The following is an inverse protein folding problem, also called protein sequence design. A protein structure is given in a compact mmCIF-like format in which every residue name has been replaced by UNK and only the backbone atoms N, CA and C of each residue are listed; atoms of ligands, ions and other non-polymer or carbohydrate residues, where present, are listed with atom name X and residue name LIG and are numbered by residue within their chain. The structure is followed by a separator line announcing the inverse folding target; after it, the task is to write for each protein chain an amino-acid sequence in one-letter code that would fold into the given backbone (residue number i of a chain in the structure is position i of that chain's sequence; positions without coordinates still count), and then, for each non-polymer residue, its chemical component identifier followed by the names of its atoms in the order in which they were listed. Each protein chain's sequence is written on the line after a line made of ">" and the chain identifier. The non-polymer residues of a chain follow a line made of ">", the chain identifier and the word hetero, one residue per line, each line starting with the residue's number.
data_IF_814976921365
#
_entry.id   IF_814976921365
#
_cell.length_a   1.000
_cell.length_b   1.000
_cell.length_c   1.000
_cell.angle_alpha   90.00
_cell.angle_beta   90.00
_cell.angle_gamma   90.00
#
_symmetry.space_group_name_H-M   'P 1'
#
loop_
_entity.id
_entity.type
_entity.pdbx_description
1 polymer ?
#
# COMPACT_ATOMS: atom_id res chain seq x y z
N UNK A 1 7.25 39.59 18.86
CA UNK A 1 7.32 38.52 18.04
C UNK A 1 6.46 37.70 18.12
N UNK A 2 4.88 38.01 17.59
CA UNK A 2 3.88 37.20 17.36
C UNK A 2 4.14 35.91 17.25
N UNK A 3 4.13 34.53 17.56
CA UNK A 3 4.37 33.22 17.16
C UNK A 3 3.45 33.24 16.37
N UNK A 4 3.68 32.71 15.17
CA UNK A 4 2.80 32.45 14.17
C UNK A 4 2.43 30.57 14.53
N UNK A 5 0.81 30.91 15.22
CA UNK A 5 0.27 29.84 15.38
C UNK A 5 0.20 28.81 14.37
N UNK A 6 0.50 27.41 14.86
CA UNK A 6 0.41 26.39 13.83
C UNK A 6 -0.89 25.41 13.51
N UNK A 7 -1.33 25.80 12.57
CA UNK A 7 -3.21 25.09 12.57
C UNK A 7 -2.93 23.55 13.10
N UNK A 8 -3.69 23.82 14.26
CA UNK A 8 -4.31 22.45 14.48
C UNK A 8 -5.96 21.73 13.68
N UNK A 9 -6.10 20.35 13.95
CA UNK A 9 -7.95 20.06 13.83
C UNK A 9 -8.43 20.41 14.86
N UNK A 10 -8.18 20.86 15.99
CA UNK A 10 -9.29 21.46 16.55
C UNK A 10 -9.46 22.87 16.46
N UNK A 11 -8.71 23.82 15.54
CA UNK A 11 -8.86 24.94 14.70
C UNK A 11 -9.93 24.88 13.88
N UNK A 12 -9.79 23.86 13.28
CA UNK A 12 -10.63 23.64 12.13
C UNK A 12 -11.92 23.15 12.79
N UNK A 13 -12.34 22.27 13.40
CA UNK A 13 -13.58 22.15 14.20
C UNK A 13 -14.10 23.46 15.18
N UNK A 14 -13.66 24.31 15.83
CA UNK A 14 -13.83 26.03 16.25
C UNK A 14 -13.90 26.52 14.94
N UNK A 15 -13.44 26.45 13.98
CA UNK A 15 -14.15 27.37 12.50
C UNK A 15 -15.39 26.80 12.44
N UNK A 16 -15.13 26.17 11.70
CA UNK A 16 -16.67 24.95 11.32
C UNK A 16 -18.09 24.99 12.37
N UNK A 17 -17.69 24.81 13.95
CA UNK A 17 -18.88 25.82 14.74
C UNK A 17 -19.51 26.31 14.65
N UNK A 18 -18.26 27.54 14.57
CA UNK A 18 -18.81 29.04 15.02
C UNK A 18 -19.22 29.58 13.46
N UNK A 19 -19.20 29.01 12.63
CA UNK A 19 -19.75 29.44 11.15
C UNK A 19 -20.55 28.87 10.56
N UNK A 20 -21.51 27.74 11.41
CA UNK A 20 -22.70 26.94 11.28
C UNK A 20 -22.49 25.85 9.95
N UNK A 21 -21.23 25.04 9.61
CA UNK A 21 -21.01 24.29 9.05
C UNK A 21 -20.81 24.81 7.39
N UNK A 22 -21.07 25.94 6.71
CA UNK A 22 -21.52 26.61 5.49
C UNK A 22 -20.08 27.36 5.06
N UNK A 23 -19.52 27.11 3.83
CA UNK A 23 -18.52 27.49 3.36
C UNK A 23 -19.07 29.46 3.35
N UNK A 24 -19.67 29.65 3.45
CA UNK A 24 -20.96 30.90 3.43
C UNK A 24 -20.26 32.16 4.05
N UNK A 25 -18.84 32.85 3.94
CA UNK A 25 -18.41 34.37 3.83
C UNK A 25 -17.14 34.27 4.27
N UNK A 26 -16.39 33.68 5.00
CA UNK A 26 -15.02 33.23 5.31
C UNK A 26 -14.44 31.84 4.80
N UNK A 27 -14.19 31.66 3.26
CA UNK A 27 -13.87 30.66 2.38
C UNK A 27 -12.77 30.87 2.33
N UNK A 28 -12.03 31.56 1.88
CA UNK A 28 -10.59 32.40 1.99
C UNK A 28 -9.91 32.17 3.28
N UNK A 29 -10.54 32.50 4.67
CA UNK A 29 -10.03 32.13 5.84
C UNK A 29 -10.01 30.07 6.27
N UNK A 30 -10.99 29.82 6.07
CA UNK A 30 -11.44 28.64 5.65
C UNK A 30 -10.22 27.68 4.78
N UNK A 31 -9.75 27.90 3.78
CA UNK A 31 -9.25 27.53 2.82
C UNK A 31 -7.84 27.88 3.34
N UNK A 32 -7.23 28.37 3.87
CA UNK A 32 -6.13 29.05 4.76
C UNK A 32 -5.72 28.30 5.85
N UNK A 33 -6.93 28.20 6.73
CA UNK A 33 -6.76 26.99 7.59
C UNK A 33 -6.27 25.76 7.30
N UNK A 34 -7.53 25.01 5.95
CA UNK A 34 -7.16 23.84 5.98
C UNK A 34 -5.67 23.90 5.53
N UNK A 35 -5.39 24.66 4.71
CA UNK A 35 -3.74 24.36 3.68
C UNK A 35 -2.56 24.74 4.36
N UNK A 36 -2.56 25.89 5.56
CA UNK A 36 -1.67 25.71 6.51
C UNK A 36 -1.71 24.75 7.91
N UNK A 37 -2.38 23.29 7.91
CA UNK A 37 -3.15 22.41 8.39
C UNK A 37 -1.79 21.26 7.71
N UNK A 38 -2.60 21.12 6.34
CA UNK A 38 -2.06 20.29 5.62
C UNK A 38 -0.94 20.38 5.62
N UNK A 39 0.32 21.88 5.39
CA UNK A 39 1.67 22.09 5.20
C UNK A 39 2.25 21.67 6.94
N UNK A 40 1.49 21.90 7.72
CA UNK A 40 1.85 21.29 9.00
C UNK A 40 2.21 20.02 9.47
N UNK A 41 1.34 18.92 8.56
CA UNK A 41 1.05 17.91 8.91
C UNK A 41 1.28 16.75 7.79
N UNK A 42 2.00 17.43 6.80
CA UNK A 42 2.27 16.30 5.93
C UNK A 42 3.07 15.22 5.65
N UNK A 43 4.02 15.54 6.85
CA UNK A 43 5.55 14.58 7.15
C UNK A 43 4.66 14.35 8.73
N UNK A 44 4.90 12.86 8.39
CA UNK A 44 4.06 12.02 9.70
C UNK A 44 5.29 12.14 11.11
N UNK A 45 6.70 12.52 10.24
CA UNK A 45 7.63 12.08 11.29
C UNK A 45 7.26 13.62 12.09
N UNK A 46 6.90 14.52 11.46
CA UNK A 46 7.31 15.97 12.15
C UNK A 46 5.31 16.27 13.13
N UNK A 47 4.33 15.50 12.17
CA UNK A 47 2.92 15.56 12.22
C UNK A 47 2.48 16.01 13.59
N UNK A 48 2.39 17.15 14.36
CA UNK A 48 1.59 17.17 15.62
C UNK A 48 0.55 16.78 16.16
N UNK A 49 -0.54 16.71 14.62
CA UNK A 49 -1.85 15.79 14.68
C UNK A 49 -1.73 14.33 14.68
N UNK A 50 -0.56 13.89 13.92
CA UNK A 50 -0.69 12.33 13.74
C UNK A 50 0.04 11.87 15.11
N UNK A 51 1.14 12.65 16.00
CA UNK A 51 1.60 12.09 17.43
C UNK A 51 0.89 12.59 18.42
N UNK A 52 -0.35 13.25 18.09
CA UNK A 52 -1.13 13.58 19.34
C UNK A 52 -1.93 12.77 19.76
N UNK A 53 -2.32 12.83 20.94
CA UNK A 53 -3.74 11.33 21.28
C UNK A 53 -5.08 12.06 21.54
N UNK A 54 -5.05 13.30 20.30
CA UNK A 54 -6.66 13.53 20.66
C UNK A 54 -7.24 12.95 19.52
N UNK A 55 -8.59 13.05 19.41
CA UNK A 55 -9.54 12.67 18.65
C UNK A 55 -9.95 13.82 17.58
N UNK A 56 -9.99 13.04 16.15
CA UNK A 56 -10.47 14.12 15.30
C UNK A 56 -12.28 13.77 14.78
N UNK A 57 -12.67 14.67 14.60
CA UNK A 57 -13.99 14.48 14.25
C UNK A 57 -14.22 14.74 12.84
N UNK A 58 -13.99 13.52 11.87
CA UNK A 58 -14.03 13.56 10.96
C UNK A 58 -15.24 13.79 9.88
N UNK A 59 -16.57 13.68 10.66
CA UNK A 59 -17.65 13.97 9.83
C UNK A 59 -17.47 15.17 9.30
N UNK A 60 -16.62 16.57 9.86
CA UNK A 60 -17.04 18.23 9.71
C UNK A 60 -16.75 17.82 8.46
N UNK A 61 -15.32 17.21 7.71
CA UNK A 61 -14.59 17.22 6.69
C UNK A 61 -15.35 16.66 5.49
N UNK A 62 -16.11 15.19 6.08
CA UNK A 62 -16.84 14.62 5.02
C UNK A 62 -17.70 14.81 4.91
N UNK A 63 -18.56 15.75 5.41
CA UNK A 63 -20.06 16.21 5.46
C UNK A 63 -19.86 17.43 4.23
N UNK A 64 -18.85 18.09 4.18
CA UNK A 64 -18.47 19.22 3.44
C UNK A 64 -17.70 18.13 1.93
N UNK A 65 -17.23 17.73 1.81
CA UNK A 65 -16.90 16.88 0.53
C UNK A 65 -18.11 15.99 0.13
N UNK A 66 -19.17 15.85 0.63
CA UNK A 66 -20.46 15.06 0.12
C UNK A 66 -21.10 16.36 -0.55
N UNK A 67 -21.06 17.51 0.28
CA UNK A 67 -22.01 18.67 -0.21
C UNK A 67 -21.45 19.18 -1.62
N UNK A 68 -20.02 19.02 -2.05
CA UNK A 68 -19.43 19.48 -2.76
C UNK A 68 -19.42 18.55 -4.49
N UNK A 69 -20.16 19.08 -5.58
CA UNK A 69 -20.29 18.66 -6.61
C UNK A 69 -18.74 18.01 -6.95
N UNK A 70 -18.98 17.05 -8.11
CA UNK A 70 -17.99 16.34 -8.62
C UNK A 70 -18.02 17.44 -9.98
N UNK A 71 -16.26 17.41 -9.89
CA UNK A 71 -16.05 18.76 -11.31
C UNK A 71 -16.04 19.65 -10.67
N UNK A 72 -16.68 20.23 -9.20
CA UNK A 72 -16.90 21.55 -8.54
C UNK A 72 -15.73 21.80 -7.72
N UNK A 73 -15.38 23.03 -7.18
CA UNK A 73 -14.07 23.82 -6.35
C UNK A 73 -13.38 22.66 -5.92
N UNK A 74 -12.36 22.38 -7.20
CA UNK A 74 -11.39 21.47 -6.86
C UNK A 74 -10.31 21.84 -6.16
N UNK A 75 -10.02 23.05 -5.68
CA UNK A 75 -9.36 23.77 -4.81
C UNK A 75 -10.08 22.97 -3.61
N UNK A 76 -11.08 23.22 -3.12
CA UNK A 76 -11.57 23.04 -1.46
C UNK A 76 -11.58 21.55 -1.84
N UNK A 77 -12.01 20.86 -2.66
CA UNK A 77 -11.38 19.01 -2.33
C UNK A 77 -10.50 18.73 -2.54
N UNK A 78 -9.40 19.73 -3.09
CA UNK A 78 -8.55 19.08 -3.29
C UNK A 78 -7.82 19.09 -1.69
N UNK A 79 -7.86 20.15 -0.82
CA UNK A 79 -7.53 20.51 0.36
C UNK A 79 -8.11 19.57 1.06
N UNK A 80 -9.38 19.59 0.99
CA UNK A 80 -10.16 18.31 2.35
C UNK A 80 -9.68 17.23 1.99
N UNK A 81 -9.31 16.47 0.87
CA UNK A 81 -8.80 15.32 0.52
C UNK A 81 -7.48 14.59 1.19
N UNK A 82 -6.72 16.14 0.74
CA UNK A 82 -5.23 16.11 1.88
C UNK A 82 -5.44 16.49 3.17
N UNK A 83 -6.31 17.05 4.43
CA UNK A 83 -7.19 16.95 5.63
C UNK A 83 -7.36 15.13 5.44
N UNK A 84 -8.36 14.88 5.07
CA UNK A 84 -8.36 13.24 5.19
C UNK A 84 -7.26 12.59 4.98
N UNK A 85 -6.35 12.33 4.15
CA UNK A 85 -5.50 11.43 4.06
C UNK A 85 -4.07 11.58 5.23
N UNK A 86 -4.56 12.49 5.67
CA UNK A 86 -3.26 13.22 6.94
C UNK A 86 -4.12 12.74 8.11
N UNK A 87 -5.76 12.66 8.71
CA UNK A 87 -6.29 12.03 9.74
C UNK A 87 -6.07 10.95 9.76
N UNK A 88 -6.32 10.39 8.21
CA UNK A 88 -6.58 8.72 8.22
C UNK A 88 -5.37 8.16 8.44
N UNK A 89 -4.32 8.61 8.80
CA UNK A 89 -2.99 7.87 9.43
C UNK A 89 -3.40 7.06 10.77
N UNK A 90 -4.01 7.97 11.55
CA UNK A 90 -4.58 7.72 12.64
C UNK A 90 -5.64 6.48 12.73
N UNK A 91 -5.85 5.08 13.47
CA UNK A 91 -6.54 4.17 13.50
C UNK A 91 -8.27 4.26 13.54
N UNK A 92 -8.59 4.82 14.74
CA UNK A 92 -9.77 5.81 14.99
C UNK A 92 -10.05 6.74 14.02
N UNK A 93 -9.99 7.30 13.47
CA UNK A 93 -10.40 8.27 12.61
C UNK A 93 -10.62 7.17 11.09
N UNK A 94 -9.86 6.14 10.47
CA UNK A 94 -10.05 5.55 9.55
C UNK A 94 -11.59 4.58 10.22
N UNK A 95 -11.91 4.09 11.36
CA UNK A 95 -13.03 3.93 11.52
C UNK A 95 -13.99 4.82 11.51
N UNK A 96 -14.01 5.92 11.98
CA UNK A 96 -14.84 6.51 11.89
C UNK A 96 -15.29 7.24 10.53
N UNK A 97 -14.78 7.32 9.96
CA UNK A 97 -14.99 7.77 8.35
C UNK A 97 -16.14 7.24 8.06
N UNK A 98 -15.71 5.44 7.99
CA UNK A 98 -17.11 4.76 7.63
C UNK A 98 -17.65 5.03 6.67
N UNK A 99 -18.80 4.23 6.16
CA UNK A 99 -19.54 4.44 4.63
C UNK A 99 -20.24 5.70 4.37
N UNK A 100 -20.20 6.80 4.90
CA UNK A 100 -20.70 8.36 4.42
C UNK A 100 -19.07 9.03 4.09
N UNK A 101 -18.08 8.96 5.01
CA UNK A 101 -16.58 9.73 4.34
C UNK A 101 -15.88 8.47 3.06
N UNK A 102 -16.18 7.15 3.09
CA UNK A 102 -16.15 6.32 1.74
C UNK A 102 -16.66 6.50 0.71
N UNK A 103 -18.30 6.93 0.66
CA UNK A 103 -18.77 7.17 0.04
C UNK A 103 -18.75 8.92 -0.89
N UNK A 104 -18.07 9.91 -0.11
CA UNK A 104 -17.50 11.14 -0.21
C UNK A 104 -16.25 11.15 -1.00
N UNK A 105 -15.27 10.30 -0.56
CA UNK A 105 -14.38 10.09 -1.24
C UNK A 105 -14.47 9.02 -2.73
N UNK A 106 -14.97 8.35 -3.06
CA UNK A 106 -15.42 7.85 -3.85
C UNK A 106 -16.35 8.50 -4.90
N UNK A 107 -17.10 9.63 -4.53
CA UNK A 107 -17.92 10.26 -5.63
C UNK A 107 -16.83 11.20 -6.17
N UNK A 108 -16.17 11.67 -5.59
CA UNK A 108 -14.85 12.34 -7.00
C UNK A 108 -13.70 11.64 -7.10
N UNK A 109 -13.39 10.33 -6.99
CA UNK A 109 -12.44 9.70 -7.65
C UNK A 109 -13.50 9.14 -8.65
N UNK A 110 -14.99 9.22 -9.10
CA UNK A 110 -15.37 8.38 -10.29
C UNK A 110 -15.35 9.56 -11.06
N UNK A 111 -14.89 10.82 -11.22
CA UNK A 111 -14.79 12.38 -11.76
C UNK A 111 -14.17 13.03 -11.25
N UNK A 112 -12.54 12.62 -11.09
CA UNK A 112 -11.77 13.78 -10.95
C UNK A 112 -11.66 14.93 -11.55
N UNK A 113 -12.11 16.00 -10.83
CA UNK A 113 -11.66 17.39 -11.48
C UNK A 113 -10.25 17.51 -12.06
N UNK A 114 -9.10 16.99 -11.55
CA UNK A 114 -7.74 16.59 -11.77
C UNK A 114 -7.14 15.95 -11.29
N UNK A 115 -5.74 15.19 -11.78
CA UNK A 115 -5.15 14.28 -11.06
C UNK A 115 -4.89 14.61 -10.01
N UNK A 116 -4.57 15.57 -9.12
CA UNK A 116 -4.46 15.63 -7.76
C UNK A 116 -5.71 15.12 -7.05
N UNK A 117 -6.61 15.97 -7.17
CA UNK A 117 -7.42 15.08 -6.97
C UNK A 117 -8.03 13.33 -7.08
N UNK A 118 -7.69 13.02 -7.88
CA UNK A 118 -7.14 11.39 -8.37
C UNK A 118 -6.37 10.92 -7.12
N UNK A 119 -5.23 11.58 -7.43
CA UNK A 119 -4.07 11.00 -6.50
C UNK A 119 -4.13 11.18 -4.84
N UNK A 120 -4.78 12.26 -4.33
CA UNK A 120 -5.11 12.19 -3.29
C UNK A 120 -6.40 11.43 -2.63
N UNK A 121 -7.34 11.47 -3.36
CA UNK A 121 -8.51 10.61 -3.00
C UNK A 121 -8.04 9.10 -3.26
N UNK A 122 -7.48 8.60 -4.36
CA UNK A 122 -6.64 7.14 -3.86
C UNK A 122 -6.10 6.90 -2.65
N UNK A 123 -4.80 7.76 -2.13
CA UNK A 123 -4.53 7.64 -0.92
C UNK A 123 -5.13 7.91 0.33
N UNK A 124 -6.33 8.61 -0.06
CA UNK A 124 -7.33 8.38 1.16
C UNK A 124 -8.01 6.85 1.35
N UNK A 125 -8.44 6.25 0.21
CA UNK A 125 -8.67 5.06 -0.03
C UNK A 125 -7.58 4.05 0.50
N UNK A 126 -6.62 4.11 -0.08
CA UNK A 126 -5.02 2.99 0.60
C UNK A 126 -5.58 3.12 1.97
N UNK A 127 -5.04 4.56 2.68
CA UNK A 127 -5.29 4.38 4.12
C UNK A 127 -6.33 3.86 4.70
N UNK A 128 -7.56 4.01 4.12
CA UNK A 128 -8.91 3.65 5.38
C UNK A 128 -9.19 2.27 5.25
N UNK A 129 -8.57 1.44 4.25
CA UNK A 129 -8.16 0.14 3.67
C UNK A 129 -7.73 -1.22 4.65
N UNK A 130 -6.86 0.03 5.64
CA UNK A 130 -5.48 -0.90 6.43
C UNK A 130 -6.83 -1.60 7.39
N UNK A 131 -8.47 -0.92 7.27
CA UNK A 131 -9.35 -1.56 8.32
C UNK A 131 -10.65 -2.16 7.52
N UNK A 132 -10.53 -3.77 7.92
CA UNK A 132 -11.35 -4.80 6.80
C UNK A 132 -12.67 -4.21 6.64
N UNK A 133 -13.46 -3.38 7.80
CA UNK A 133 -14.83 -2.83 7.58
C UNK A 133 -14.69 -1.81 6.57
N UNK A 134 -14.11 -1.04 6.14
CA UNK A 134 -13.28 -0.51 5.44
C UNK A 134 -13.22 -0.83 3.58
N UNK A 135 -12.76 -2.06 3.77
CA UNK A 135 -12.56 -2.61 2.78
C UNK A 135 -14.16 -3.11 2.12
N UNK A 136 -14.89 -3.76 3.01
CA UNK A 136 -16.13 -4.33 2.30
C UNK A 136 -17.11 -3.11 2.23
N UNK A 137 -16.96 -2.09 2.97
CA UNK A 137 -17.49 -0.51 2.23
C UNK A 137 -17.14 -0.38 0.70
N UNK A 138 -15.58 0.02 0.11
CA UNK A 138 -15.40 0.05 -0.94
C UNK A 138 -15.48 -0.64 -1.93
N UNK A 139 -15.95 -2.25 -1.60
CA UNK A 139 -16.39 -3.03 -2.45
C UNK A 139 -18.23 -2.83 -2.75
N UNK A 140 -18.82 -2.63 -1.64
CA UNK A 140 -20.57 -2.12 -1.89
C UNK A 140 -20.43 -0.29 -2.89
N UNK A 141 -19.77 -0.02 -2.25
CA UNK A 141 -19.65 1.29 -3.36
C UNK A 141 -19.23 1.05 -4.56
N UNK A 142 -18.87 -0.18 -5.14
CA UNK A 142 -18.15 0.12 -6.52
C UNK A 142 -17.27 0.77 -6.71
N UNK A 143 -16.20 1.00 -5.32
CA UNK A 143 -15.18 1.62 -5.32
C UNK A 143 -13.78 0.99 -6.41
N UNK A 144 -13.72 -0.17 -6.38
CA UNK A 144 -12.72 -0.88 -7.19
C UNK A 144 -12.19 -0.22 -8.57
N UNK A 145 -13.00 0.00 -9.57
CA UNK A 145 -12.86 0.19 -11.00
C UNK A 145 -12.35 1.50 -11.12
N UNK A 146 -12.61 2.76 -10.37
CA UNK A 146 -11.77 3.70 -10.82
C UNK A 146 -10.60 3.40 -10.48
N UNK A 147 -10.29 2.97 -9.50
CA UNK A 147 -8.79 2.39 -8.80
C UNK A 147 -8.01 1.81 -10.03
N UNK A 148 -8.76 1.02 -11.11
CA UNK A 148 -8.20 0.24 -12.17
C UNK A 148 -7.81 0.80 -13.13
N UNK A 149 -9.05 1.99 -13.43
CA UNK A 149 -8.64 3.10 -14.21
C UNK A 149 -7.44 3.77 -14.04
N UNK A 150 -7.12 4.23 -12.79
CA UNK A 150 -5.92 5.18 -12.78
C UNK A 150 -4.78 4.37 -12.78
N UNK A 151 -4.73 2.76 -12.59
CA UNK A 151 -3.35 2.21 -12.84
C UNK A 151 -2.69 2.52 -14.41
N UNK A 152 -3.21 2.84 -15.40
CA UNK A 152 -3.15 3.73 -16.66
C UNK A 152 -2.73 4.60 -17.02
N UNK A 153 -3.06 5.62 -15.71
CA UNK A 153 -2.97 7.01 -15.66
C UNK A 153 -1.11 7.44 -16.00
N UNK A 154 -1.16 8.70 -16.83
CA UNK A 154 0.19 9.06 -17.26
C UNK A 154 0.94 9.67 -15.91
N UNK A 155 0.42 10.47 -14.83
CA UNK A 155 0.84 10.62 -14.00
C UNK A 155 1.22 9.73 -12.69
N UNK A 156 2.43 9.90 -12.18
CA UNK A 156 3.02 8.53 -11.72
C UNK A 156 2.32 8.53 -9.90
N UNK A 157 1.98 9.76 -9.83
CA UNK A 157 1.70 9.61 -7.88
C UNK A 157 -0.02 8.92 -8.29
N UNK A 158 -0.43 9.45 -9.05
CA UNK A 158 -2.53 8.90 -9.32
C UNK A 158 -1.67 7.64 -9.29
N UNK A 159 -1.08 6.99 -10.62
CA UNK A 159 -0.61 5.19 -10.54
C UNK A 159 -0.41 4.66 -9.12
N UNK A 160 0.77 5.33 -8.53
CA UNK A 160 1.16 5.01 -7.36
C UNK A 160 0.16 4.51 -6.38
N UNK A 161 -0.51 5.68 -6.12
CA UNK A 161 -1.46 5.93 -5.12
C UNK A 161 -2.85 4.89 -5.14
N UNK A 162 -2.89 4.83 -6.77
CA UNK A 162 -4.18 3.83 -7.12
C UNK A 162 -3.69 2.11 -6.57
N UNK A 163 -2.22 2.12 -7.10
CA UNK A 163 -1.79 0.52 -7.20
C UNK A 163 -1.75 0.68 -5.31
N UNK A 164 -1.37 1.51 -4.89
CA UNK A 164 -0.98 1.19 -3.44
C UNK A 164 -2.65 0.84 -2.74
N UNK A 165 -3.93 1.60 -3.09
CA UNK A 165 -5.52 1.47 -2.64
C UNK A 165 -5.37 0.42 -3.13
N UNK A 166 -5.25 -0.33 -4.55
CA UNK A 166 -5.54 -1.85 -4.89
C UNK A 166 -4.80 -2.75 -3.93
N UNK A 167 -3.29 -2.09 -3.35
CA UNK A 167 -2.34 -3.02 -2.63
C UNK A 167 -3.41 -3.56 -1.00
N UNK A 168 -4.11 -2.77 -0.51
CA UNK A 168 -4.47 -2.43 0.69
C UNK A 168 -5.40 -3.46 0.49
N UNK A 169 -6.76 -2.53 -0.24
CA UNK A 169 -7.93 -3.99 -0.05
C UNK A 169 -7.59 -5.62 -0.69
N UNK A 170 -6.44 -5.67 -1.47
CA UNK A 170 -6.33 -7.19 -1.41
C UNK A 170 -5.68 -7.57 -0.10
N UNK A 171 -5.49 -6.71 0.96
CA UNK A 171 -5.25 -7.86 2.13
C UNK A 171 -6.02 -8.32 2.91
N UNK A 172 -7.30 -8.27 2.34
CA UNK A 172 -8.51 -8.91 2.70
C UNK A 172 -9.15 -9.76 1.94
N UNK A 173 -9.86 -11.04 2.09
CA UNK A 173 -10.11 -12.14 1.60
C UNK A 173 -11.34 -11.44 0.08
N UNK A 174 -12.28 -10.69 0.60
CA UNK A 174 -13.36 -10.37 -0.24
C UNK A 174 -12.79 -9.19 -1.39
N UNK A 175 -11.34 -8.53 -0.54
CA UNK A 175 -11.02 -7.45 -1.71
C UNK A 175 -10.22 -8.37 -3.19
N UNK A 176 -9.58 -9.43 -2.75
CA UNK A 176 -9.07 -9.91 -3.77
C UNK A 176 -9.84 -10.71 -4.79
N UNK A 177 -11.36 -10.91 -4.50
CA UNK A 177 -11.75 -11.70 -4.90
C UNK A 177 -12.29 -10.31 -5.91
N UNK A 178 -13.02 -9.09 -5.11
CA UNK A 178 -13.62 -7.61 -5.79
C UNK A 178 -12.30 -7.22 -6.73
N UNK A 179 -11.33 -7.26 -6.63
CA UNK A 179 -9.99 -6.57 -7.21
C UNK A 179 -9.95 -7.37 -8.59
N UNK A 180 -9.87 -9.13 -8.66
CA UNK A 180 -9.89 -9.67 -9.17
C UNK A 180 -10.65 -10.04 -10.65
N UNK A 181 -11.96 -9.78 -9.69
CA UNK A 181 -13.44 -9.67 -10.77
C UNK A 181 -13.29 -8.74 -11.43
N UNK A 182 -13.08 -7.50 -10.92
CA UNK A 182 -13.04 -5.94 -12.00
C UNK A 182 -11.60 -6.17 -12.98
N UNK A 183 -10.86 -7.11 -13.50
CA UNK A 183 -10.22 -7.45 -14.30
C UNK A 183 -8.83 -6.02 -14.03
N UNK A 184 -8.13 -6.03 -12.63
CA UNK A 184 -7.04 -5.27 -11.97
C UNK A 184 -5.36 -6.49 -12.78
N UNK A 185 -5.57 -7.42 -12.85
CA UNK A 185 -4.19 -8.06 -12.74
C UNK A 185 -3.38 -7.68 -14.28
N UNK A 186 -4.10 -7.70 -15.42
CA UNK A 186 -3.35 -7.06 -16.78
C UNK A 186 -2.78 -5.82 -16.48
N UNK A 187 -2.96 -4.47 -15.46
CA UNK A 187 -3.28 -3.57 -15.71
C UNK A 187 -1.78 -3.19 -14.26
N UNK A 188 -2.15 -3.96 -13.18
CA UNK A 188 -1.09 -4.17 -12.11
C UNK A 188 0.24 -4.88 -12.69
N UNK A 189 0.42 -5.98 -13.73
CA UNK A 189 0.98 -6.22 -14.91
C UNK A 189 1.64 -5.28 -15.07
N UNK A 190 1.00 -4.39 -16.18
CA UNK A 190 1.81 -3.31 -16.95
C UNK A 190 2.75 -2.55 -16.18
N UNK A 191 2.04 -2.77 -14.86
CA UNK A 191 3.31 -1.45 -14.29
C UNK A 191 4.28 -2.11 -13.12
N UNK A 192 4.45 -3.28 -13.10
CA UNK A 192 5.81 -4.34 -13.25
C UNK A 192 6.90 -3.20 -14.15
N UNK A 193 6.73 -2.77 -14.96
CA UNK A 193 7.49 -2.03 -15.76
C UNK A 193 8.26 -0.59 -15.95
N UNK A 194 7.29 0.18 -14.92
CA UNK A 194 7.22 1.49 -14.47
C UNK A 194 8.78 1.84 -14.07
N UNK A 195 9.62 2.91 -14.53
CA UNK A 195 10.01 3.82 -14.06
C UNK A 195 10.44 4.22 -13.25
N UNK A 196 9.06 4.44 -12.59
CA UNK A 196 9.10 4.88 -10.77
C UNK A 196 9.01 3.87 -9.93
N UNK A 197 9.83 3.73 -9.12
CA UNK A 197 10.49 3.01 -7.91
C UNK A 197 8.95 2.22 -7.17
N UNK A 198 8.39 3.81 -6.55
CA UNK A 198 7.09 3.61 -5.83
C UNK A 198 5.70 2.95 -6.87
N UNK A 199 5.73 3.20 -7.80
CA UNK A 199 4.79 2.56 -8.77
C UNK A 199 4.85 1.07 -8.32
N UNK A 200 6.06 0.46 -9.24
CA UNK A 200 6.40 -0.33 -9.21
C UNK A 200 6.25 -1.51 -8.00
N UNK A 201 6.82 -0.78 -6.74
CA UNK A 201 6.68 -1.48 -5.15
C UNK A 201 5.42 -1.72 -5.22
N UNK A 202 4.17 -0.78 -5.54
CA UNK A 202 2.76 -0.96 -4.97
C UNK A 202 2.65 -1.87 -6.06
N UNK A 203 2.84 -1.82 -7.23
CA UNK A 203 1.94 -2.72 -8.69
C UNK A 203 2.37 -3.90 -7.58
N UNK A 204 3.66 -4.57 -7.63
CA UNK A 204 4.31 -5.51 -7.00
C UNK A 204 3.54 -6.16 -5.55
N UNK A 205 3.53 -5.34 -5.00
CA UNK A 205 2.77 -5.79 -3.36
C UNK A 205 1.51 -6.23 -3.50
N UNK A 206 0.77 -5.52 -4.67
CA UNK A 206 -0.72 -5.67 -5.11
C UNK A 206 -0.77 -6.94 -5.74
N UNK A 207 0.08 -7.69 -6.62
CA UNK A 207 -0.06 -8.72 -7.48
C UNK A 207 0.44 -9.74 -5.90
N UNK A 208 1.33 -10.19 -5.33
CA UNK A 208 1.99 -10.14 -4.21
C UNK A 208 0.28 -11.03 -2.93
N UNK A 209 -0.31 -9.94 -2.28
CA UNK A 209 -1.47 -10.20 -2.14
C UNK A 209 -2.33 -10.78 -2.76
N UNK A 210 -3.03 -10.55 -4.22
CA UNK A 210 -3.67 -11.15 -5.15
C UNK A 210 -3.37 -12.47 -5.28
N UNK A 211 -1.82 -12.36 -5.56
CA UNK A 211 -1.87 -14.60 -5.78
C UNK A 211 -1.84 -15.32 -4.68
N UNK A 212 -1.88 -14.83 -3.62
CA UNK A 212 -2.59 -15.91 -2.66
C UNK A 212 -4.45 -16.31 -2.82
N UNK A 213 -5.15 -15.39 -3.88
CA UNK A 213 -6.08 -16.04 -4.32
C UNK A 213 -5.75 -17.03 -5.26
N UNK A 214 -6.18 -17.98 -5.53
CA UNK A 214 -6.22 -19.48 -6.41
C UNK A 214 -6.80 -18.83 -8.17
N UNK A 215 -7.71 -18.12 -8.06
CA UNK A 215 -8.24 -17.69 -9.50
C UNK A 215 -7.06 -16.67 -9.82
N UNK A 216 -6.44 -15.69 -9.17
CA UNK A 216 -5.69 -14.85 -9.81
C UNK A 216 -4.22 -15.38 -10.34
N UNK A 217 -3.99 -16.54 -9.38
CA UNK A 217 -2.82 -17.44 -9.80
C UNK A 217 -2.55 -17.60 -11.61
N UNK A 218 -3.79 -18.35 -12.00
CA UNK A 218 -3.96 -18.70 -13.25
C UNK A 218 -4.11 -17.21 -14.13
N UNK A 219 -4.57 -16.04 -13.73
CA UNK A 219 -4.59 -15.02 -14.56
C UNK A 219 -3.57 -14.40 -14.64
N UNK A 220 -2.23 -14.44 -13.45
CA UNK A 220 -1.08 -13.82 -13.54
C UNK A 220 -0.39 -14.76 -14.16
N UNK A 221 -0.68 -15.80 -14.46
CA UNK A 221 0.23 -16.73 -15.24
C UNK A 221 0.08 -16.47 -16.72
N UNK A 222 -1.17 -16.18 -17.31
CA UNK A 222 -1.44 -16.29 -18.67
C UNK A 222 -1.40 -14.71 -18.71
N UNK A 223 -1.43 -13.79 -18.09
CA UNK A 223 -0.57 -12.40 -18.41
C UNK A 223 0.35 -11.97 -19.01
N UNK A 224 1.43 -13.42 -18.63
CA UNK A 224 2.94 -12.95 -18.83
C UNK A 224 3.67 -12.61 -17.42
N UNK A 225 2.79 -12.77 -15.97
CA UNK A 225 3.03 -11.83 -14.71
C UNK A 225 4.51 -12.66 -14.23
N UNK A 226 4.67 -14.20 -14.77
CA UNK A 226 5.24 -15.15 -13.96
C UNK A 226 6.86 -14.36 -14.64
N UNK A 227 7.30 -13.90 -15.96
CA UNK A 227 8.38 -13.79 -16.35
C UNK A 227 8.76 -11.96 -15.86
N UNK A 228 7.99 -11.22 -15.61
CA UNK A 228 8.06 -9.94 -15.28
C UNK A 228 8.07 -10.23 -13.37
N UNK A 229 7.99 -11.18 -12.64
CA UNK A 229 8.13 -11.60 -11.46
C UNK A 229 9.32 -12.07 -11.05
N UNK A 230 9.49 -12.87 -11.76
CA UNK A 230 11.10 -12.81 -12.11
C UNK A 230 11.97 -12.32 -12.94
N UNK A 231 11.72 -11.37 -13.34
CA UNK A 231 13.25 -9.87 -13.38
C UNK A 231 13.15 -9.43 -12.06
N UNK A 232 12.11 -9.27 -11.58
CA UNK A 232 12.43 -8.01 -10.21
C UNK A 232 12.72 -8.74 -8.79
N UNK A 233 13.22 -10.18 -9.22
CA UNK A 233 13.63 -10.65 -8.45
C UNK A 233 15.43 -9.98 -8.09
N UNK A 234 15.53 -9.58 -8.95
CA UNK A 234 17.15 -8.36 -9.23
C UNK A 234 16.83 -7.30 -8.90
N UNK A 235 16.02 -6.61 -9.00
CA UNK A 235 15.35 -5.24 -8.73
C UNK A 235 16.25 -4.64 -7.26
N UNK A 236 17.07 -3.42 -7.26
CA UNK A 236 17.62 -2.59 -6.28
C UNK A 236 17.12 -2.60 -4.59
N UNK A 237 15.81 -3.10 -4.92
CA UNK A 237 14.90 -2.96 -3.68
C UNK A 237 14.25 -4.05 -3.28
N UNK A 238 15.36 -4.77 -2.11
CA UNK A 238 14.66 -5.81 -1.46
C UNK A 238 13.23 -5.55 -1.00
N UNK A 239 12.47 -4.93 -0.30
CA UNK A 239 11.12 -4.76 -0.99
C UNK A 239 10.05 -5.36 -2.00
N UNK A 240 10.22 -5.20 -3.21
CA UNK A 240 10.66 -5.19 -4.09
C UNK A 240 11.06 -6.61 -4.62
N UNK A 241 12.16 -7.09 -4.40
CA UNK A 241 12.84 -8.32 -4.38
C UNK A 241 11.63 -9.43 -3.40
N UNK A 242 11.03 -8.88 -2.19
CA UNK A 242 10.59 -9.78 -1.11
C UNK A 242 8.80 -9.84 -1.56
N UNK A 243 8.53 -8.96 -2.19
CA UNK A 243 7.32 -8.92 -2.38
C UNK A 243 6.93 -10.06 -3.63
N UNK A 244 8.15 -9.32 -4.85
CA UNK A 244 8.19 -10.53 -6.45
C UNK A 244 8.38 -11.98 -5.39
N UNK A 245 9.25 -12.42 -4.92
CA UNK A 245 9.49 -13.68 -4.31
C UNK A 245 8.23 -14.50 -3.43
N UNK A 246 7.19 -13.39 -3.05
CA UNK A 246 5.96 -13.85 -2.30
C UNK A 246 5.12 -14.21 -3.14
N UNK A 247 5.09 -13.34 -4.73
CA UNK A 247 4.26 -13.46 -5.44
C UNK A 247 4.84 -14.87 -6.31
N UNK A 248 5.56 -15.27 -6.82
CA UNK A 248 6.33 -16.51 -6.66
C UNK A 248 5.96 -17.41 -5.32
N UNK A 249 5.96 -17.35 -5.02
CA UNK A 249 5.82 -18.11 -3.95
C UNK A 249 4.72 -18.77 -3.90
N UNK A 250 3.48 -17.46 -3.87
CA UNK A 250 2.28 -17.96 -4.31
C UNK A 250 1.76 -18.70 -5.41
N UNK A 251 1.85 -18.32 -6.55
CA UNK A 251 1.74 -18.23 -7.77
C UNK A 251 2.19 -20.20 -7.97
N UNK A 252 3.40 -20.57 -7.13
CA UNK A 252 3.83 -21.57 -7.34
C UNK A 252 3.17 -22.71 -6.73
N UNK A 253 2.09 -22.73 -6.37
CA UNK A 253 1.01 -23.94 -5.71
C UNK A 253 0.48 -24.20 -7.15
N UNK A 254 0.54 -23.85 -8.36
CA UNK A 254 -0.03 -24.03 -9.70
C UNK A 254 1.03 -24.85 -10.28
N UNK A 255 0.99 -26.29 -10.78
CA UNK A 255 1.80 -27.00 -11.23
C UNK A 255 2.58 -26.45 -12.56
N UNK A 256 1.64 -26.10 -13.15
CA UNK A 256 2.54 -25.08 -14.87
C UNK A 256 2.74 -23.89 -14.52
N UNK A 257 2.88 -23.19 -13.09
CA UNK A 257 3.32 -22.12 -13.04
C UNK A 257 4.78 -22.61 -12.39
N UNK A 258 4.81 -23.45 -11.67
CA UNK A 258 6.26 -23.92 -11.08
C UNK A 258 7.64 -24.21 -12.36
N UNK A 259 6.96 -24.91 -13.06
CA UNK A 259 7.57 -25.51 -14.38
C UNK A 259 7.98 -24.37 -15.47
N UNK A 260 7.42 -22.87 -15.21
CA UNK A 260 7.68 -21.92 -16.25
C UNK A 260 8.55 -21.04 -14.91
N UNK A 261 8.26 -20.91 -13.98
CA UNK A 261 9.51 -20.58 -13.17
C UNK A 261 10.43 -21.18 -13.15
N UNK A 262 10.94 -22.39 -13.24
CA UNK A 262 12.20 -23.35 -13.33
C UNK A 262 13.22 -22.97 -14.80
N UNK A 263 11.82 -22.72 -15.89
CA UNK A 263 12.22 -22.57 -17.12
C UNK A 263 12.84 -21.36 -17.29
N UNK A 264 12.50 -20.19 -16.36
CA UNK A 264 13.11 -18.62 -16.07
C UNK A 264 14.20 -18.46 -15.60
N UNK A 265 15.63 -19.72 -15.09
CA UNK A 265 16.12 -19.50 -14.18
C UNK A 265 15.92 -19.05 -13.00
N UNK A 266 14.94 -18.72 -12.13
CA UNK A 266 14.80 -18.38 -11.25
C UNK A 266 15.23 -18.77 -10.32
N UNK A 267 16.02 -19.90 -10.17
CA UNK A 267 16.47 -20.22 -8.48
C UNK A 267 17.65 -19.96 -8.23
N UNK A 268 18.74 -19.35 -9.01
CA UNK A 268 19.59 -18.54 -8.54
C UNK A 268 19.25 -17.44 -7.58
N UNK A 269 18.48 -16.27 -8.54
CA UNK A 269 18.47 -15.39 -7.62
C UNK A 269 16.94 -15.42 -6.41
N UNK A 270 16.45 -16.72 -6.36
CA UNK A 270 15.84 -16.93 -5.57
C UNK A 270 16.79 -17.21 -4.23
N UNK A 271 17.64 -18.35 -4.80
CA UNK A 271 18.67 -18.55 -3.57
C UNK A 271 19.55 -17.70 -3.05
N UNK A 272 19.59 -16.27 -3.76
CA UNK A 272 20.63 -15.14 -3.52
C UNK A 272 19.52 -14.07 -2.55
N UNK A 273 18.45 -13.86 -2.55
CA UNK A 273 17.52 -13.54 -1.98
C UNK A 273 17.51 -14.34 -0.24
N UNK A 274 17.70 -15.60 -0.16
CA UNK A 274 17.82 -16.19 1.11
C UNK A 274 19.32 -16.07 2.25
N UNK A 275 20.19 -14.52 1.50
CA UNK A 275 21.21 -13.78 2.27
C UNK A 275 20.99 -12.42 2.04
N UNK A 276 19.51 -12.10 2.03
CA UNK A 276 18.90 -10.57 1.66
C UNK A 276 19.09 -9.95 3.17
N UNK A 277 19.14 -8.74 3.54
CA UNK A 277 19.10 -8.10 4.77
C UNK A 277 17.54 -8.00 4.94
N UNK A 278 16.24 -7.77 4.16
CA UNK A 278 15.20 -8.47 4.13
C UNK A 278 14.39 -9.66 4.79
N UNK A 279 14.43 -9.62 6.45
CA UNK A 279 13.36 -11.09 6.59
C UNK A 279 12.75 -11.68 5.88
N UNK A 280 11.53 -10.73 5.13
CA UNK A 280 10.44 -10.51 4.78
C UNK A 280 10.72 -11.76 3.12
N UNK A 281 11.79 -10.93 2.92
CA UNK A 281 12.56 -11.25 1.22
C UNK A 281 13.17 -13.12 1.22
N UNK A 282 13.57 -13.37 2.46
CA UNK A 282 14.21 -14.46 2.50
C UNK A 282 12.92 -15.06 2.58
N UNK A 283 11.91 -15.09 3.73
CA UNK A 283 11.10 -16.13 4.02
C UNK A 283 10.38 -16.50 2.90
N UNK A 284 9.78 -15.29 1.95
CA UNK A 284 8.93 -15.43 0.73
C UNK A 284 9.78 -16.64 -0.73
N UNK A 285 11.73 -16.20 -0.44
CA UNK A 285 12.13 -16.68 -1.40
C UNK A 285 12.31 -18.31 -0.92
N UNK A 286 12.79 -18.55 0.56
CA UNK A 286 12.83 -20.12 1.07
C UNK A 286 11.67 -20.96 0.66
N UNK A 287 10.30 -20.27 0.93
CA UNK A 287 8.67 -20.63 0.23
C UNK A 287 8.28 -21.23 -1.62
N UNK A 288 9.03 -20.20 -2.17
CA UNK A 288 9.41 -20.29 -3.25
C UNK A 288 10.15 -21.07 -4.18
N UNK A 289 10.99 -21.33 -3.38
CA UNK A 289 12.49 -22.51 -3.44
C UNK A 289 11.58 -24.01 -2.99
N UNK A 290 10.79 -24.31 -1.68
CA UNK A 290 10.44 -25.08 -1.38
C UNK A 290 9.70 -25.55 -2.55
N UNK A 291 8.38 -24.56 -3.07
CA UNK A 291 7.24 -25.33 -3.61
C UNK A 291 8.08 -25.42 -5.30
N UNK A 292 9.48 -24.84 -5.60
CA UNK A 292 9.71 -25.06 -6.70
C UNK A 292 10.81 -26.23 -7.22
N UNK A 293 11.71 -26.82 -5.81
CA UNK A 293 12.28 -27.67 -5.95
C UNK A 293 11.81 -28.94 -5.55
N UNK A 294 10.75 -28.98 -4.70
CA UNK A 294 10.44 -30.03 -3.31
C UNK A 294 9.71 -30.91 -4.38
N UNK A 295 9.27 -30.84 -5.47
CA UNK A 295 8.59 -32.32 -6.34
C UNK A 295 9.57 -32.88 -7.11
N UNK A 296 10.84 -32.61 -7.54
CA UNK A 296 12.04 -32.99 -7.58
C UNK A 296 12.50 -33.71 -6.90
N UNK A 297 12.66 -33.00 -5.81
CA UNK A 297 13.81 -33.82 -4.71
C UNK A 297 13.00 -34.85 -4.52
N UNK A 298 11.93 -35.14 -3.88
CA UNK A 298 10.28 -36.16 -3.18
C UNK A 298 10.55 -37.30 -4.74
N UNK A 299 11.33 -37.59 -5.85
CA UNK A 299 11.00 -38.06 -6.58
C UNK A 299 12.79 -39.18 -6.76
N UNK A 300 13.59 -38.30 -6.17
CA UNK A 300 14.75 -39.40 -6.00
C UNK A 300 14.37 -40.24 -4.67
N UNK A 301 15.33 -41.56 -4.77
CA UNK A 301 15.14 -43.12 -3.25
C UNK A 301 15.03 -42.31 -2.34
N UNK A 302 15.50 -41.11 -1.64
CA UNK A 302 15.56 -40.45 -0.22
C UNK A 302 15.45 -38.86 -0.38
N UNK A 303 14.68 -38.88 -1.17
CA UNK A 303 14.44 -37.01 -1.55
C UNK A 303 12.82 -36.85 -0.71
N UNK A 304 12.31 -37.75 0.16
CA UNK A 304 11.94 -37.17 1.77
C UNK A 304 12.73 -36.20 2.28
N UNK A 305 13.83 -37.26 3.04
CA UNK A 305 14.84 -36.82 3.97
C UNK A 305 15.96 -35.70 3.14
N UNK A 306 16.42 -35.80 1.62
CA UNK A 306 16.63 -34.52 1.10
C UNK A 306 15.64 -32.80 1.40
N UNK A 307 14.43 -33.26 0.82
CA UNK A 307 13.63 -32.01 1.49
C UNK A 307 13.41 -31.31 2.89
N UNK A 308 13.67 -32.49 3.54
CA UNK A 308 13.69 -32.05 4.89
C UNK A 308 14.72 -31.18 5.28
N UNK A 309 15.80 -31.72 4.65
CA UNK A 309 17.02 -31.22 4.75
C UNK A 309 17.46 -29.90 4.33
N UNK A 310 16.65 -29.96 3.12
CA UNK A 310 16.76 -28.54 1.94
C UNK A 310 15.70 -27.19 3.40
N UNK A 311 14.56 -27.76 3.40
CA UNK A 311 13.54 -26.75 4.49
C UNK A 311 14.51 -26.33 6.01
N UNK A 312 15.30 -27.68 6.74
CA UNK A 312 16.08 -27.36 7.81
C UNK A 312 17.27 -26.30 7.89
N UNK A 313 17.38 -26.68 6.12
CA UNK A 313 18.59 -25.26 6.10
C UNK A 313 18.36 -23.74 5.56
N UNK A 314 16.88 -23.64 5.23
CA UNK A 314 16.61 -22.66 4.49
C UNK A 314 15.99 -22.19 6.16
N UNK A 315 15.27 -22.74 7.06
CA UNK A 315 14.94 -22.20 8.63
C UNK A 315 16.18 -22.21 9.11
N UNK A 316 17.27 -22.19 9.16
CA UNK A 316 18.34 -22.33 9.64
C UNK A 316 18.97 -21.19 9.26
N UNK A 317 18.71 -20.58 8.08
CA UNK A 317 19.37 -18.84 6.86
C UNK A 317 18.65 -17.93 7.82
N UNK A 318 17.54 -18.17 7.33
CA UNK A 318 16.41 -17.36 8.24
C UNK A 318 16.57 -16.57 9.15
N UNK A 319 16.34 -17.94 10.20
CA UNK A 319 17.11 -17.51 11.94
C UNK A 319 18.01 -16.88 12.34
N UNK A 320 18.79 -17.80 11.63
CA UNK A 320 20.57 -16.96 11.89
C UNK A 320 20.53 -15.31 11.41
N UNK A 321 19.57 -14.73 10.38
CA UNK A 321 19.77 -13.49 10.06
C UNK A 321 18.74 -12.63 10.79
N UNK A 322 17.98 -13.38 11.56
CA UNK A 322 16.74 -12.85 12.61
C UNK A 322 18.13 -12.80 14.00
N UNK A 323 18.65 -13.44 14.28
CA UNK A 323 19.36 -13.37 15.16
C UNK A 323 20.57 -12.13 14.87
N UNK A 324 21.09 -12.05 13.92
CA UNK A 324 22.37 -11.15 13.24
C UNK A 324 21.65 -9.51 13.37
N UNK A 325 20.56 -9.65 13.38
CA UNK A 325 19.83 -8.17 13.02
C UNK A 325 19.41 -7.80 14.47
N UNK A 326 18.93 -8.29 15.33
CA UNK A 326 18.48 -8.39 16.94
C UNK A 326 19.64 -7.97 17.63
N UNK A 327 21.40 -8.92 17.22
CA UNK A 327 22.41 -8.43 17.82
C UNK A 327 23.66 -7.27 17.62
N UNK A 328 23.67 -6.72 16.55
CA UNK A 328 23.94 -6.47 15.44
C UNK A 328 23.89 -5.17 14.73
N UNK A 329 22.69 -5.07 14.30
CA UNK A 329 21.76 -4.20 13.87
C UNK A 329 21.43 -3.06 14.83
N UNK A 330 20.58 -3.75 15.87
CA UNK A 330 20.52 -2.85 17.12
C UNK A 330 21.00 -2.41 17.90
N UNK A 331 22.39 -1.46 17.62
CA UNK A 331 22.53 -0.82 18.29
C UNK A 331 21.93 0.72 18.16
N UNK A 332 21.45 1.27 19.81
CA UNK A 332 20.53 2.59 19.63
C UNK A 332 21.86 3.71 19.39
N UNK A 333 21.44 4.54 18.44
CA UNK A 333 22.83 5.57 18.05
C UNK A 333 23.11 5.81 19.61
N UNK A 334 23.98 6.04 20.37
CA UNK A 334 25.23 6.54 21.32
C UNK A 334 25.18 8.06 21.27
N UNK A 335 24.25 8.51 21.72
CA UNK A 335 23.97 10.34 22.50
C UNK A 335 25.71 10.86 21.98
N UNK A 336 26.17 10.97 20.80
CA UNK A 336 27.05 12.11 20.67
C UNK A 336 26.41 13.07 21.45
N UNK A 337 26.25 13.33 22.76
CA UNK A 337 26.42 14.65 23.50
C UNK A 337 27.83 14.79 23.89
N UNK A 338 29.01 15.37 23.31
CA UNK A 338 29.93 16.03 23.64
C UNK A 338 29.38 17.64 24.05
N UNK A 339 29.88 17.23 25.61
CA UNK A 339 29.90 18.81 26.41
C UNK A 339 30.68 19.51 26.10
N UNK A 340 30.28 21.02 25.86
CA UNK A 340 31.18 22.23 25.48
C UNK A 340 32.25 22.24 26.65
N UNK A 341 33.43 22.61 26.47
CA UNK A 341 34.99 23.39 26.91
C UNK A 341 34.29 24.62 26.28
#
# INVERSE_FOLDING_TARGET
>A
MVGIHTPTFQDIERHLETHGGVLSSSRTGFQQLLEGFVTANEDPATSTNFNNGLDDYVDCITNILTAIPPESDEATVLVLLKVLKIISRKQTNRQRIGEHGIYAVLKHLRRPANPKVAAEGANVILNVCYEKANVDLVLRCNGVPPLIKFLSHADADVQANAAGAVQSICFQEKGRQGVRDAEAVPALIALLRSPQAKVKARAVGALHNLSSDSGSIRIIRRNEGIPKLVDLLRSDSWAVCGSAAGALQNVSREVASRMLIRELDAVCPLADLLSAPDLQAQVCAAGALLNILGPEIDRAPEGAAQRQGLARLMSCVVSLSVVHEAMYDSVPALDTAVRPG
#
